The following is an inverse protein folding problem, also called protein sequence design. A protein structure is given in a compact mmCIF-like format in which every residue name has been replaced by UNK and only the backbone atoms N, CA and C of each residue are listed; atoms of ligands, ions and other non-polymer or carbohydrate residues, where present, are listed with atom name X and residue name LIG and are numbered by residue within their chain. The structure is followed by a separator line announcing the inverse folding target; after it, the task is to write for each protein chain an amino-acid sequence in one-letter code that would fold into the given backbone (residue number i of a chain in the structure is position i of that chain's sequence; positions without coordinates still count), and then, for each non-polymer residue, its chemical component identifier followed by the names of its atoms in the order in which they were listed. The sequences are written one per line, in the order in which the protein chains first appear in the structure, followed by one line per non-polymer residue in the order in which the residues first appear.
data_IF_323873260992
#
_entry.id   IF_323873260992
#
_cell.length_a   1.000
_cell.length_b   1.000
_cell.length_c   1.000
_cell.angle_alpha   90.00
_cell.angle_beta   90.00
_cell.angle_gamma   90.00
#
_symmetry.space_group_name_H-M   'P 1'
#
loop_
_entity.id
_entity.type
_entity.pdbx_description
1 polymer ?
#
# COMPACT_ATOMS: atom_id res chain seq x y z
N UNK A 1 -21.75 -12.06 3.31
CA UNK A 1 -20.44 -12.91 2.69
C UNK A 1 -19.13 -12.65 3.06
N UNK A 2 -18.76 -13.43 3.24
CA UNK A 2 -17.23 -13.29 3.81
C UNK A 2 -16.50 -12.52 2.36
N UNK A 3 -15.64 -11.41 2.67
CA UNK A 3 -15.42 -10.37 1.65
C UNK A 3 -13.49 -10.42 1.57
N UNK A 4 -12.99 -10.30 0.49
CA UNK A 4 -11.73 -10.70 0.84
C UNK A 4 -11.13 -9.97 0.43
N UNK A 5 -9.76 -9.36 0.83
CA UNK A 5 -9.08 -8.26 0.50
C UNK A 5 -7.74 -8.43 0.77
N UNK A 6 -7.01 -7.41 -0.21
CA UNK A 6 -5.61 -7.93 -0.75
C UNK A 6 -4.97 -6.44 -0.27
N UNK A 7 -3.95 -6.55 0.19
CA UNK A 7 -2.89 -5.03 0.17
C UNK A 7 -1.33 -5.54 -0.37
N UNK A 8 -0.92 -4.52 -1.10
CA UNK A 8 0.40 -5.49 -1.71
C UNK A 8 1.06 -4.18 -2.25
N UNK A 9 2.30 -3.87 -1.80
CA UNK A 9 3.16 -2.88 -2.98
C UNK A 9 3.87 -3.60 -3.90
N UNK A 10 3.68 -3.38 -5.01
CA UNK A 10 3.90 -4.15 -6.26
C UNK A 10 5.34 -3.39 -7.10
N UNK A 11 6.48 -2.67 -6.21
CA UNK A 11 7.32 -2.17 -7.14
C UNK A 11 7.48 -1.87 -8.43
N UNK A 12 6.60 -1.26 -8.78
CA UNK A 12 5.95 -0.37 -9.86
C UNK A 12 6.05 -1.37 -10.83
N UNK A 13 6.52 -1.96 -12.40
CA UNK A 13 6.58 -2.75 -13.14
C UNK A 13 7.42 -4.05 -13.08
N UNK A 14 8.32 -4.02 -12.12
CA UNK A 14 9.44 -4.91 -11.53
C UNK A 14 8.70 -6.12 -11.50
N UNK A 15 7.73 -6.60 -11.17
CA UNK A 15 6.87 -7.94 -11.01
C UNK A 15 5.35 -7.87 -11.00
N UNK A 16 5.49 -7.58 -12.91
CA UNK A 16 3.90 -7.61 -13.00
C UNK A 16 3.57 -8.81 -13.47
N UNK A 17 4.70 -9.55 -14.07
CA UNK A 17 4.73 -10.87 -14.22
C UNK A 17 4.29 -11.94 -13.31
N UNK A 18 4.01 -11.38 -11.73
CA UNK A 18 3.56 -12.27 -10.56
C UNK A 18 2.25 -11.77 -10.07
N UNK A 19 2.32 -10.45 -10.04
CA UNK A 19 1.39 -9.84 -9.64
C UNK A 19 -0.03 -9.91 -10.33
N UNK A 20 -0.09 -9.76 -11.88
CA UNK A 20 -1.29 -10.18 -12.49
C UNK A 20 -1.68 -11.02 -12.44
N UNK A 21 -0.83 -12.30 -12.56
CA UNK A 21 -1.11 -13.81 -12.24
C UNK A 21 -1.74 -13.73 -11.07
N UNK A 22 -1.37 -13.43 -10.28
CA UNK A 22 -1.34 -13.50 -8.88
C UNK A 22 -2.98 -13.07 -8.41
N UNK A 23 -3.27 -11.73 -8.65
CA UNK A 23 -4.60 -11.16 -8.29
C UNK A 23 -5.31 -11.59 -9.05
N UNK A 24 -5.22 -11.99 -10.61
CA UNK A 24 -6.44 -12.85 -11.02
C UNK A 24 -7.15 -14.29 -10.88
N UNK A 25 -5.79 -14.94 -10.20
CA UNK A 25 -6.17 -16.43 -9.58
C UNK A 25 -6.60 -15.65 -8.20
N UNK A 26 -6.35 -14.80 -7.25
CA UNK A 26 -7.26 -14.72 -6.05
C UNK A 26 -8.42 -13.94 -6.31
N UNK A 27 -9.09 -13.27 -7.24
CA UNK A 27 -10.13 -12.69 -7.43
C UNK A 27 -11.12 -12.00 -5.70
N UNK A 28 -9.76 -10.95 -5.56
CA UNK A 28 -10.08 -10.47 -3.81
C UNK A 28 -11.42 -9.76 -4.51
N UNK A 29 -12.12 -8.80 -3.49
CA UNK A 29 -13.34 -8.15 -3.50
C UNK A 29 -12.74 -6.84 -4.03
N UNK A 30 -11.57 -6.93 -2.76
CA UNK A 30 -11.09 -5.34 -2.57
C UNK A 30 -9.37 -5.50 -3.07
N UNK A 31 -8.54 -4.90 -3.47
CA UNK A 31 -7.38 -4.59 -3.86
C UNK A 31 -6.76 -3.29 -3.48
N UNK A 32 -6.10 -3.11 -2.47
CA UNK A 32 -5.58 -2.25 -2.07
C UNK A 32 -3.69 -2.25 -2.81
N UNK A 33 -3.33 -1.37 -3.44
CA UNK A 33 -2.11 -1.53 -4.36
C UNK A 33 -1.30 -0.26 -4.30
N UNK A 34 -0.04 -0.23 -3.38
CA UNK A 34 1.18 0.70 -3.67
C UNK A 34 2.04 0.86 -4.57
N UNK A 35 2.67 1.56 -5.05
CA UNK A 35 3.85 1.78 -5.68
C UNK A 35 3.04 1.45 -7.77
N UNK A 36 2.05 1.93 -7.76
CA UNK A 36 1.27 1.76 -8.70
C UNK A 36 1.85 3.00 -10.24
N UNK A 37 2.01 2.33 -11.18
CA UNK A 37 2.54 3.41 -12.68
C UNK A 37 0.88 3.58 -12.87
N UNK A 38 -0.09 4.57 -12.74
CA UNK A 38 -0.77 4.97 -14.11
C UNK A 38 -0.97 4.14 -15.01
N UNK A 39 0.03 4.23 -15.97
CA UNK A 39 -0.20 3.33 -17.14
C UNK A 39 -0.53 1.46 -17.08
N UNK A 40 0.21 1.31 -15.74
CA UNK A 40 0.10 0.50 -15.99
C UNK A 40 -1.09 -0.59 -15.15
N UNK A 41 -2.48 0.48 -14.75
CA UNK A 41 -3.84 -0.10 -14.10
C UNK A 41 -4.40 -0.97 -15.06
N UNK A 42 -4.50 -0.36 -16.72
CA UNK A 42 -5.46 -1.03 -17.38
C UNK A 42 -4.80 -2.89 -17.48
N UNK A 43 -3.22 -3.09 -16.95
CA UNK A 43 -3.08 -4.56 -16.73
C UNK A 43 -3.76 -5.13 -15.56
N UNK A 44 -3.46 -4.32 -14.47
CA UNK A 44 -3.77 -4.95 -12.89
C UNK A 44 -5.20 -4.75 -12.94
N UNK A 45 -5.92 -4.24 -13.43
CA UNK A 45 -7.54 -4.55 -13.65
C UNK A 45 -7.76 -5.87 -14.04
N UNK A 46 -7.53 -5.98 -15.54
CA UNK A 46 -7.99 -7.45 -16.10
C UNK A 46 -9.41 -7.09 -16.57
N UNK A 47 -9.97 -8.52 -16.21
CA UNK A 47 -11.73 -8.10 -16.56
C UNK A 47 -12.75 -8.50 -15.62
N UNK A 48 -11.84 -8.92 -14.58
CA UNK A 48 -12.32 -9.15 -13.36
C UNK A 48 -12.72 -7.95 -12.72
N UNK A 49 -11.51 -6.82 -12.22
CA UNK A 49 -11.77 -5.36 -11.62
C UNK A 49 -12.06 -4.59 -12.23
N UNK A 50 -13.32 -4.26 -12.00
CA UNK A 50 -14.21 -3.32 -13.48
C UNK A 50 -14.13 -1.83 -13.10
N UNK A 51 -13.82 -1.57 -11.35
CA UNK A 51 -13.72 -0.11 -10.86
C UNK A 51 -12.22 -0.05 -10.03
N UNK A 52 -11.83 1.56 -10.50
CA UNK A 52 -10.54 1.52 -9.41
C UNK A 52 -10.49 3.11 -8.97
N UNK A 53 -10.11 3.36 -7.91
CA UNK A 53 -9.88 4.69 -7.65
C UNK A 53 -7.65 4.61 -7.77
N UNK A 54 -7.34 5.80 -7.99
CA UNK A 54 -5.81 6.10 -8.27
C UNK A 54 -5.60 7.05 -7.74
N UNK A 55 -4.52 7.91 -6.72
CA UNK A 55 -3.79 8.90 -6.26
C UNK A 55 -2.63 8.44 -6.62
N UNK A 56 -2.28 9.65 -7.29
CA UNK A 56 -1.21 10.05 -7.72
C UNK A 56 0.13 10.33 -6.68
N UNK A 57 1.30 9.97 -6.38
CA UNK A 57 1.27 10.77 -5.20
C UNK A 57 3.35 11.28 -5.86
N UNK A 58 3.79 10.83 -6.70
CA UNK A 58 4.78 12.02 -7.49
C UNK A 58 4.63 11.59 -9.06
N UNK A 59 5.87 12.64 -9.55
CA UNK A 59 6.09 12.46 -11.03
C UNK A 59 7.51 12.07 -11.31
N UNK A 60 7.58 10.54 -11.82
CA UNK A 60 8.84 10.15 -11.80
C UNK A 60 8.99 10.17 -13.50
N UNK A 61 9.99 11.04 -13.95
CA UNK A 61 10.71 11.59 -15.41
C UNK A 61 12.77 10.58 -15.12
N UNK A 62 12.67 10.32 -13.88
CA UNK A 62 14.06 9.85 -13.73
C UNK A 62 13.79 8.14 -13.68
N UNK A 63 14.97 7.37 -13.72
CA UNK A 63 14.80 6.05 -13.24
C UNK A 63 15.82 5.43 -11.89
N UNK A 64 14.92 5.83 -11.08
CA UNK A 64 15.02 5.01 -9.83
C UNK A 64 15.82 4.14 -10.08
N UNK A 65 17.23 3.92 -9.68
CA UNK A 65 17.85 2.56 -9.46
C UNK A 65 17.10 1.25 -10.01
N UNK A 66 16.24 1.53 -11.00
CA UNK A 66 15.71 0.15 -10.94
C UNK A 66 16.26 0.08 -12.51
N UNK A 67 17.31 -0.97 -12.67
CA UNK A 67 17.68 -1.60 -13.70
C UNK A 67 16.40 -1.68 -15.11
N UNK A 68 15.93 -0.72 -15.44
CA UNK A 68 15.69 -0.23 -16.26
C UNK A 68 15.20 -1.41 -17.52
N UNK A 69 15.56 -2.42 -17.27
CA UNK A 69 15.49 -3.53 -18.36
C UNK A 69 14.36 -4.30 -18.70
N UNK A 70 14.28 -3.08 -20.34
CA UNK A 70 13.30 -3.32 -21.38
C UNK A 70 11.49 -2.71 -21.19
N UNK A 71 11.49 -1.35 -21.56
CA UNK A 71 10.14 -1.43 -22.29
C UNK A 71 9.57 0.34 -21.44
N UNK A 72 10.62 0.79 -20.77
CA UNK A 72 9.90 2.35 -20.39
C UNK A 72 9.86 3.00 -21.33
N UNK A 73 8.53 3.49 -21.55
CA UNK A 73 8.74 4.43 -22.46
C UNK A 73 9.56 5.95 -21.45
N UNK A 74 10.55 6.79 -22.55
CA UNK A 74 11.21 7.94 -21.48
C UNK A 74 10.11 9.12 -21.67
N UNK A 75 9.35 9.78 -20.57
CA UNK A 75 8.45 10.66 -19.87
C UNK A 75 7.95 10.76 -18.59
N UNK A 76 7.34 11.84 -18.55
CA UNK A 76 7.01 12.00 -17.14
C UNK A 76 5.65 10.71 -16.62
N UNK A 77 5.85 10.02 -15.78
CA UNK A 77 5.00 9.22 -15.33
C UNK A 77 4.24 9.30 -13.85
N UNK A 78 2.90 9.43 -13.83
CA UNK A 78 2.29 9.13 -12.64
C UNK A 78 2.38 8.22 -12.16
N UNK A 79 3.00 8.46 -10.32
CA UNK A 79 3.00 6.59 -9.50
C UNK A 79 2.41 7.09 -8.47
N UNK A 80 1.51 5.87 -7.73
CA UNK A 80 0.73 6.51 -6.46
C UNK A 80 0.59 5.08 -6.04
N UNK A 81 -1.04 5.30 -5.39
CA UNK A 81 -1.66 4.15 -4.56
C UNK A 81 -2.96 3.75 -5.55
N UNK A 82 -3.53 2.84 -5.51
CA UNK A 82 -4.84 2.40 -6.33
C UNK A 82 -5.59 1.26 -5.06
N UNK A 83 -7.12 1.79 -5.50
CA UNK A 83 -7.42 0.16 -5.03
C UNK A 83 -8.40 0.08 -6.23
N UNK A 84 -8.79 -1.05 -6.03
CA UNK A 84 -9.11 -2.07 -7.17
C UNK A 84 -10.39 -3.10 -6.91
N UNK A 85 -11.49 -2.47 -7.57
CA UNK A 85 -12.53 -4.17 -6.95
C UNK A 85 -13.54 -4.59 -8.16
N UNK A 86 -14.02 -5.65 -8.33
CA UNK A 86 -15.19 -5.54 -8.96
C UNK A 86 -16.56 -4.73 -8.35
N UNK A 87 -16.63 -4.56 -7.28
CA UNK A 87 -17.73 -3.79 -6.52
C UNK A 87 -17.83 -2.57 -6.92
N UNK A 88 -18.50 -1.96 -7.06
CA UNK A 88 -18.83 -0.26 -6.83
C UNK A 88 -17.78 0.10 -6.21
N UNK A 89 -17.00 1.29 -6.60
CA UNK A 89 -16.00 2.27 -5.78
C UNK A 89 -16.83 3.66 -5.73
N UNK A 90 -17.04 4.17 -4.40
CA UNK A 90 -16.97 5.28 -4.04
C UNK A 90 -16.02 5.76 -3.60
N UNK A 91 -15.46 6.86 -3.91
CA UNK A 91 -14.24 8.01 -3.62
C UNK A 91 -14.83 9.07 -2.33
N UNK A 92 -14.22 8.63 -1.27
CA UNK A 92 -14.78 9.36 -0.08
C UNK A 92 -13.62 10.73 0.42
N UNK A 93 -12.77 9.99 0.43
CA UNK A 93 -11.46 11.02 0.07
C UNK A 93 -10.34 10.49 -0.46
N UNK A 94 -9.78 11.41 -1.18
CA UNK A 94 -8.16 11.45 -1.75
C UNK A 94 -7.52 12.54 -1.18
N UNK A 95 -6.21 12.27 -0.24
CA UNK A 95 -5.54 13.12 0.19
C UNK A 95 -3.63 13.16 0.48
N UNK A 96 -2.86 14.09 0.02
CA UNK A 96 -1.61 13.80 0.34
C UNK A 96 -1.32 14.17 2.12
N UNK A 97 -0.36 13.71 2.68
CA UNK A 97 -0.45 13.60 4.11
C UNK A 97 0.95 14.74 4.32
N UNK A 98 1.80 15.01 3.34
CA UNK A 98 2.65 16.45 3.42
C UNK A 98 2.55 17.90 2.54
N UNK A 99 2.12 18.34 3.64
CA UNK A 99 1.48 19.93 3.10
C UNK A 99 2.76 20.70 2.65
N UNK A 100 3.40 20.54 3.09
CA UNK A 100 5.23 20.82 2.90
C UNK A 100 5.79 21.08 1.22
N UNK A 101 5.27 20.40 0.76
CA UNK A 101 5.44 19.31 -0.60
C UNK A 101 4.11 20.05 -1.57
N UNK A 102 4.31 20.20 -3.31
CA UNK A 102 3.52 19.52 -4.09
C UNK A 102 2.54 18.48 -4.15
N UNK A 103 1.88 18.72 -4.25
CA UNK A 103 0.39 17.38 -4.30
C UNK A 103 0.89 16.50 -4.89
N UNK A 104 1.37 16.45 -6.31
CA UNK A 104 1.92 15.47 -7.11
C UNK A 104 3.85 15.86 -7.25
N UNK A 105 4.82 15.78 -6.39
CA UNK A 105 5.94 16.25 -6.36
C UNK A 105 7.07 15.44 -7.86
N UNK A 106 7.82 16.27 -8.36
CA UNK A 106 8.88 15.58 -9.32
C UNK A 106 9.52 14.88 -8.01
N UNK A 107 10.08 13.48 -8.58
CA UNK A 107 10.85 12.81 -7.45
C UNK A 107 12.10 13.19 -7.47
N UNK A 108 13.14 13.28 -6.68
CA UNK A 108 14.44 13.29 -6.86
C UNK A 108 15.31 12.43 -5.83
N UNK A 109 14.35 11.63 -5.31
CA UNK A 109 15.51 10.31 -4.29
C UNK A 109 14.39 10.08 -3.92
N UNK A 110 14.72 8.81 -2.84
CA UNK A 110 14.08 8.03 -1.77
C UNK A 110 13.56 9.34 -0.90
N UNK A 111 12.06 9.02 -0.74
CA UNK A 111 11.34 9.77 0.28
C UNK A 111 10.73 11.26 0.00
N UNK A 112 11.30 11.65 -1.20
CA UNK A 112 11.24 13.05 -1.97
C UNK A 112 9.48 12.89 -2.52
N UNK A 113 8.74 11.55 -2.52
CA UNK A 113 6.86 11.90 -2.70
C UNK A 113 5.92 12.16 -2.18
N UNK A 114 4.65 12.96 -2.01
CA UNK A 114 4.50 12.87 -0.86
C UNK A 114 2.88 11.90 -0.51
N UNK A 115 3.53 11.50 0.66
CA UNK A 115 2.37 10.04 1.13
C UNK A 115 0.85 10.16 0.64
N UNK A 116 0.17 9.09 0.44
CA UNK A 116 -1.20 9.22 0.03
C UNK A 116 -1.81 8.48 0.81
N UNK A 117 -3.21 8.85 0.58
CA UNK A 117 -4.28 8.19 1.74
C UNK A 117 -5.80 8.73 0.55
N UNK A 118 -6.01 7.00 0.12
CA UNK A 118 -7.18 6.98 -0.30
C UNK A 118 -8.43 6.45 0.44
N UNK A 119 -9.36 7.28 0.51
CA UNK A 119 -11.05 6.26 1.85
C UNK A 119 -11.91 5.91 0.91
N UNK A 120 -12.32 4.95 0.65
CA UNK A 120 -13.75 4.65 -0.05
C UNK A 120 -14.09 3.69 0.32
N UNK A 121 -15.71 3.46 -0.52
CA UNK A 121 -16.51 2.44 -0.07
C UNK A 121 -16.39 1.69 -1.25
N UNK A 122 -16.42 0.28 -0.95
CA UNK A 122 -16.40 -0.99 -1.48
C UNK A 122 -18.09 -1.32 -1.27
N UNK A 123 -18.65 -1.36 -1.34
CA UNK A 123 -20.30 -2.08 -1.05
C UNK A 123 -20.60 -1.02 0.58
N UNK A 124 -21.06 -1.79 1.17
CA UNK A 124 -20.91 -1.36 2.74
C UNK A 124 -19.62 -0.78 3.16
N UNK A 125 -18.23 -1.87 2.95
CA UNK A 125 -17.14 -1.24 3.79
C UNK A 125 -16.45 -0.07 3.32
N UNK A 126 -15.83 0.57 4.79
CA UNK A 126 -15.33 1.85 4.29
C UNK A 126 -13.98 1.23 4.41
N UNK A 127 -13.24 1.60 3.50
CA UNK A 127 -11.37 1.01 3.60
C UNK A 127 -11.28 2.07 2.87
N UNK A 128 -9.66 2.34 3.93
CA UNK A 128 -8.43 3.42 3.83
C UNK A 128 -7.38 2.82 3.12
N UNK A 129 -6.26 3.21 2.08
CA UNK A 129 -5.51 2.46 2.18
C UNK A 129 -4.10 3.60 1.98
N UNK A 130 -3.10 3.28 2.46
CA UNK A 130 -2.15 4.47 2.05
C UNK A 130 -0.47 3.74 1.58
N UNK A 131 0.59 4.85 1.11
CA UNK A 131 1.88 4.58 1.22
C UNK A 131 2.77 5.47 1.99
N UNK A 132 2.62 5.12 3.15
CA UNK A 132 3.00 5.88 4.38
C UNK A 132 4.80 6.49 4.10
N UNK A 133 5.25 7.47 4.81
CA UNK A 133 6.66 7.86 5.04
C UNK A 133 7.71 7.29 5.05
N UNK A 134 8.25 6.97 4.37
CA UNK A 134 9.40 6.51 3.98
C UNK A 134 10.39 6.80 4.87
N UNK A 135 11.21 6.20 6.14
CA UNK A 135 12.32 6.82 6.97
C UNK A 135 13.71 5.73 6.34
N UNK A 136 14.49 6.53 6.53
CA UNK A 136 15.74 5.10 6.75
C UNK A 136 16.04 4.35 7.75
N UNK A 137 15.64 3.00 7.68
CA UNK A 137 15.41 1.73 8.69
C UNK A 137 14.04 1.75 9.63
N UNK A 138 13.21 2.40 8.91
CA UNK A 138 12.02 2.38 9.69
C UNK A 138 11.97 3.45 11.06
N UNK A 139 13.01 4.30 11.46
CA UNK A 139 13.16 4.90 12.21
C UNK A 139 12.04 6.09 12.45
N UNK A 140 11.19 6.35 13.24
CA UNK A 140 10.40 7.47 13.48
C UNK A 140 11.01 8.57 13.47
N UNK A 141 10.46 9.87 12.60
CA UNK A 141 11.43 11.02 12.36
C UNK A 141 10.03 12.18 12.86
N UNK A 142 10.38 13.00 12.88
CA UNK A 142 9.54 14.56 12.87
C UNK A 142 8.66 14.41 11.91
N UNK A 143 9.09 14.19 10.82
CA UNK A 143 7.90 14.26 9.38
C UNK A 143 7.13 13.21 9.68
N UNK A 144 7.49 11.81 9.73
CA UNK A 144 7.00 10.99 9.97
C UNK A 144 5.53 10.91 10.96
N UNK A 145 6.37 12.09 12.29
CA UNK A 145 5.10 12.12 13.31
C UNK A 145 4.09 12.74 12.73
N UNK A 146 4.26 13.82 12.17
CA UNK A 146 3.71 14.87 11.75
C UNK A 146 3.00 14.45 11.03
N UNK A 147 3.03 13.20 9.49
CA UNK A 147 2.41 12.59 8.68
C UNK A 147 1.02 11.75 9.29
N UNK A 148 1.73 11.20 10.33
CA UNK A 148 0.89 10.22 11.10
C UNK A 148 -0.77 11.36 11.64
N UNK A 149 0.22 12.06 12.47
CA UNK A 149 -1.23 13.08 13.00
C UNK A 149 -2.51 13.30 12.03
N UNK A 150 -1.80 14.02 10.82
CA UNK A 150 -2.31 14.13 9.78
C UNK A 150 -3.22 12.83 9.39
N UNK A 151 -2.60 11.71 8.92
CA UNK A 151 -3.44 10.38 8.63
C UNK A 151 -4.90 10.22 9.68
N UNK A 152 -4.50 10.36 11.16
CA UNK A 152 -5.32 10.10 12.42
C UNK A 152 -6.28 11.30 12.12
N UNK A 153 -6.14 12.61 12.18
CA UNK A 153 -6.86 13.32 11.56
C UNK A 153 -8.35 12.98 10.48
N UNK A 154 -7.60 12.54 9.27
CA UNK A 154 -8.37 12.67 8.22
C UNK A 154 -8.91 11.09 8.38
N UNK A 155 -8.82 10.19 9.35
CA UNK A 155 -9.71 8.82 9.54
C UNK A 155 -10.46 9.75 10.45
N UNK A 156 -10.44 10.62 11.28
CA UNK A 156 -11.24 10.66 11.99
C UNK A 156 -13.00 10.49 11.74
N UNK A 157 -13.16 11.23 10.65
CA UNK A 157 -14.83 10.88 10.26
C UNK A 157 -15.41 9.58 10.21
N UNK A 158 -14.30 8.51 9.75
CA UNK A 158 -15.25 7.36 9.25
C UNK A 158 -14.95 6.64 10.70
N UNK A 159 -15.73 6.05 11.75
CA UNK A 159 -16.10 5.28 12.73
C UNK A 159 -15.54 4.16 12.84
N UNK A 160 -16.52 3.49 11.22
CA UNK A 160 -16.37 2.25 10.57
C UNK A 160 -15.31 1.96 9.25
N UNK A 161 -14.19 1.36 9.78
CA UNK A 161 -13.25 1.50 8.64
C UNK A 161 -12.38 0.77 8.95
N UNK A 162 -11.38 -0.25 7.43
CA UNK A 162 -10.26 -0.84 7.55
C UNK A 162 -9.28 0.05 6.62
N UNK A 163 -7.72 0.10 7.51
CA UNK A 163 -7.06 1.00 7.28
C UNK A 163 -5.63 -0.27 6.80
N UNK A 164 -4.96 -0.41 5.66
CA UNK A 164 -4.12 -1.43 5.34
C UNK A 164 -3.24 -0.24 4.39
N UNK A 165 -2.28 -1.03 3.90
CA UNK A 165 -1.45 -0.43 3.06
C UNK A 165 0.23 -0.70 3.47
N UNK A 166 0.98 -0.28 3.08
CA UNK A 166 2.67 -0.25 3.52
C UNK A 166 3.04 0.69 3.90
N UNK A 167 2.93 0.85 5.60
CA UNK A 167 3.42 2.09 6.30
C UNK A 167 4.61 2.57 6.53
N UNK A 168 5.69 1.48 5.95
CA UNK A 168 6.98 2.07 6.10
C UNK A 168 7.56 2.60 7.81
N UNK A 169 6.37 1.58 8.78
CA UNK A 169 6.64 1.50 10.01
C UNK A 169 6.68 0.41 10.89
N UNK A 170 7.76 0.20 11.24
CA UNK A 170 7.75 -1.47 11.69
C UNK A 170 7.14 -1.52 12.92
N UNK A 171 6.54 -3.39 12.64
CA UNK A 171 6.16 -3.35 14.01
C UNK A 171 6.46 -3.22 15.24
N UNK A 172 5.92 -3.06 16.29
CA UNK A 172 6.56 -2.45 17.67
C UNK A 172 6.81 -0.87 17.71
N UNK A 173 7.30 -0.67 16.63
CA UNK A 173 8.24 0.97 16.55
C UNK A 173 7.15 1.89 16.71
N UNK A 174 7.45 3.33 17.06
CA UNK A 174 6.31 4.16 18.04
C UNK A 174 5.20 4.79 17.00
N UNK A 175 5.38 4.44 15.35
CA UNK A 175 4.44 4.70 14.39
C UNK A 175 3.32 3.69 14.52
N UNK A 176 3.97 2.47 14.28
CA UNK A 176 2.72 1.16 14.53
C UNK A 176 2.50 1.25 16.00
N UNK A 177 2.63 1.47 17.01
CA UNK A 177 2.58 1.68 18.11
C UNK A 177 1.37 2.29 18.42
N UNK A 178 1.61 3.97 17.56
CA UNK A 178 0.43 4.83 17.86
C UNK A 178 -0.63 4.25 17.42
N UNK A 179 -0.31 4.02 15.78
CA UNK A 179 -1.55 3.28 15.27
C UNK A 179 -2.64 2.03 15.85
N UNK A 180 -1.84 0.84 16.28
CA UNK A 180 -2.16 -0.11 17.36
C UNK A 180 -2.67 0.23 18.81
N UNK A 181 -3.24 1.47 19.42
CA UNK A 181 -3.39 1.96 20.04
C UNK A 181 -4.78 2.67 19.68
N UNK A 182 -4.82 3.03 18.63
CA UNK A 182 -5.90 3.30 17.92
C UNK A 182 -6.75 2.32 17.50
N UNK A 183 -6.82 1.33 16.28
CA UNK A 183 -6.75 0.56 15.83
C UNK A 183 -6.52 -1.04 16.11
N UNK A 184 -7.42 -1.87 16.10
CA UNK A 184 -7.66 -3.48 16.51
C UNK A 184 -6.35 -3.86 15.00
N UNK A 185 -5.08 -4.40 15.28
CA UNK A 185 -4.20 -4.70 14.52
C UNK A 185 -4.43 -6.30 14.33
N UNK A 186 -4.46 -6.37 13.11
CA UNK A 186 -4.46 -7.75 12.59
C UNK A 186 -3.52 -8.27 11.63
N UNK A 187 -2.34 -7.77 11.80
CA UNK A 187 -1.13 -7.55 10.89
C UNK A 187 -0.40 -9.17 11.51
N UNK A 188 -0.81 -10.19 10.95
CA UNK A 188 -0.22 -11.58 11.16
C UNK A 188 1.10 -11.93 12.16
N UNK A 189 1.09 -12.67 12.89
CA UNK A 189 2.24 -12.50 13.48
C UNK A 189 3.57 -13.39 12.94
N UNK A 190 4.31 -12.90 11.86
CA UNK A 190 5.40 -13.58 10.87
C UNK A 190 6.71 -12.59 11.12
N UNK A 191 7.46 -12.80 10.83
CA UNK A 191 9.12 -12.08 10.80
C UNK A 191 9.01 -10.89 10.21
N UNK A 192 8.13 -10.83 8.97
CA UNK A 192 8.33 -10.27 7.92
C UNK A 192 7.48 -9.71 6.65
N UNK A 193 6.93 -8.60 6.03
CA UNK A 193 6.28 -8.46 5.16
C UNK A 193 7.34 -7.99 3.93
N UNK A 194 8.73 -8.20 4.06
CA UNK A 194 9.38 -7.81 3.31
C UNK A 194 9.56 -9.19 2.74
N UNK A 195 9.69 -9.03 1.32
CA UNK A 195 9.81 -10.31 0.30
C UNK A 195 11.80 -10.88 0.86
N UNK A 196 11.86 -12.13 1.25
CA UNK A 196 13.08 -12.84 1.70
C UNK A 196 13.79 -12.61 0.60
N UNK A 197 13.80 -12.58 -1.10
CA UNK A 197 14.45 -12.94 -2.28
C UNK A 197 14.14 -11.45 -2.68
N UNK A 198 12.79 -11.23 -3.20
CA UNK A 198 12.62 -9.93 -4.00
C UNK A 198 13.00 -8.39 -3.91
N UNK A 199 12.89 -8.65 -2.57
CA UNK A 199 13.32 -7.21 -1.62
C UNK A 199 14.33 -6.61 -2.24
N UNK A 200 15.06 -5.73 -2.38
CA UNK A 200 16.44 -5.14 -2.81
C UNK A 200 17.24 -5.46 -1.86
N UNK A 201 17.30 -5.17 -0.48
CA UNK A 201 17.85 -5.62 1.19
C UNK A 201 18.55 -7.06 0.91
N UNK A 202 16.96 -8.29 0.03
CA UNK A 202 17.49 -9.20 0.45
C UNK A 202 17.86 -10.16 -1.03
N UNK A 203 17.81 -9.26 -2.31
CA UNK A 203 17.95 -10.22 -3.26
C UNK A 203 19.50 -10.51 -3.49
N UNK A 204 20.80 -9.97 -2.77
CA UNK A 204 22.14 -11.06 -2.65
C UNK A 204 22.41 -11.60 -0.96
N UNK A 205 21.40 -11.37 -0.41
CA UNK A 205 21.18 -11.69 0.88
C UNK A 205 19.94 -12.07 1.35
N UNK A 206 19.86 -13.70 1.19
CA UNK A 206 17.87 -13.62 1.32
C UNK A 206 17.83 -13.43 2.91
N UNK A 207 16.43 -12.92 3.22
CA UNK A 207 16.20 -12.74 4.77
C UNK A 207 16.99 -11.78 5.40
N UNK A 208 17.67 -11.04 4.75
CA UNK A 208 18.80 -10.26 5.52
C UNK A 208 18.19 -9.21 6.28
N UNK A 209 16.74 -8.42 5.44
CA UNK A 209 16.21 -7.43 6.18
C UNK A 209 14.88 -8.07 6.60
N UNK A 210 14.61 -8.40 7.68
CA UNK A 210 13.15 -8.79 8.39
C UNK A 210 12.61 -7.31 9.34
N UNK A 211 11.53 -6.69 8.35
CA UNK A 211 10.61 -5.61 8.65
C UNK A 211 9.17 -6.00 8.23
N UNK A 212 8.45 -6.06 9.32
CA UNK A 212 6.87 -5.93 9.10
C UNK A 212 6.55 -4.45 9.02
N UNK A 213 6.40 -4.37 7.86
CA UNK A 213 5.85 -2.71 7.49
C UNK A 213 4.76 -2.41 6.65
N UNK A 214 3.83 -3.41 6.33
CA UNK A 214 2.41 -3.71 6.02
C UNK A 214 1.49 -4.05 6.72
N UNK A 215 0.83 -2.96 6.83
CA UNK A 215 -0.34 -3.31 7.81
C UNK A 215 -1.72 -3.40 7.39
N UNK A 216 -2.78 -4.29 8.56
CA UNK A 216 -3.72 -4.18 8.43
C UNK A 216 -4.50 -3.75 9.73
N UNK A 217 -5.34 -2.67 10.23
CA UNK A 217 -5.80 -2.03 10.96
C UNK A 217 -7.34 -1.98 10.83
N UNK A 218 -8.08 -3.00 11.92
CA UNK A 218 -9.96 -1.84 11.69
C UNK A 218 -10.27 -1.01 12.59
N UNK A 219 -10.97 -0.74 13.02
CA UNK A 219 -12.30 -0.42 13.80
C UNK A 219 -12.65 -1.56 14.31
N UNK A 220 -13.30 -1.58 15.84
CA UNK A 220 -13.75 -2.71 16.63
C UNK A 220 -14.49 -3.14 16.44
N UNK A 221 -15.75 -2.86 15.57
CA UNK A 221 -16.70 -3.56 15.01
C UNK A 221 -16.73 -3.91 13.72
N UNK A 222 -15.03 -4.13 12.78
CA UNK A 222 -15.37 -5.44 11.98
C UNK A 222 -14.68 -6.42 12.42
N UNK A 223 -14.94 -7.51 11.65
CA UNK A 223 -14.33 -8.48 12.33
C UNK A 223 -13.86 -9.35 11.18
N UNK A 224 -12.46 -9.67 11.43
CA UNK A 224 -11.43 -10.01 10.40
C UNK A 224 -11.80 -11.50 10.87
N UNK A 225 -11.68 -12.45 9.81
CA UNK A 225 -12.04 -14.22 10.42
C UNK A 225 -10.75 -14.70 9.92
N UNK A 226 -9.97 -14.04 9.08
CA UNK A 226 -8.60 -14.93 8.87
C UNK A 226 -7.93 -14.00 7.66
N UNK A 227 -6.02 -13.85 8.36
CA UNK A 227 -5.22 -12.97 7.79
C UNK A 227 -3.91 -13.93 7.62
N UNK A 228 -3.55 -13.57 6.45
CA UNK A 228 -2.53 -14.43 5.97
C UNK A 228 -1.36 -13.33 5.39
N UNK A 229 0.01 -13.80 4.75
CA UNK A 229 1.04 -13.19 4.42
C UNK A 229 1.34 -14.51 3.40
N UNK A 230 1.28 -13.67 1.94
CA UNK A 230 1.57 -14.43 1.21
C UNK A 230 2.87 -13.44 0.29
N UNK A 231 4.20 -14.58 0.12
CA UNK A 231 5.53 -13.90 -0.37
C UNK A 231 5.93 -14.29 -1.86
N UNK A 232 6.82 -13.86 -2.58
CA UNK A 232 6.63 -14.64 -3.98
C UNK A 232 6.25 -13.53 -5.01
N UNK A 233 5.14 -12.32 -4.89
CA UNK A 233 4.63 -12.08 -5.41
C UNK A 233 5.01 -10.56 -5.87
N UNK A 234 5.71 -9.66 -5.36
CA UNK A 234 6.55 -8.62 -4.85
C UNK A 234 7.53 -8.29 -4.39
N UNK A 235 8.59 -7.58 -4.52
CA UNK A 235 9.81 -7.15 -3.44
C UNK A 235 8.88 -7.21 -1.74
N UNK A 236 7.29 -6.62 -1.22
CA UNK A 236 6.86 -6.86 -0.54
C UNK A 236 5.77 -8.29 -0.86
N UNK A 237 5.56 -9.09 0.74
CA UNK A 237 4.42 -10.04 0.46
C UNK A 237 3.12 -8.84 0.38
N UNK A 238 2.12 -10.10 -0.28
CA UNK A 238 0.70 -9.29 -0.23
C UNK A 238 0.38 -9.86 1.20
N UNK A 239 -0.90 -9.20 1.85
CA UNK A 239 -1.51 -9.23 3.38
C UNK A 239 -2.54 -9.50 2.49
N UNK A 240 -3.41 -10.77 3.04
CA UNK A 240 -4.67 -11.00 2.38
C UNK A 240 -5.59 -11.26 3.64
N UNK A 241 -6.57 -10.75 3.76
CA UNK A 241 -8.12 -10.88 5.06
C UNK A 241 -9.15 -11.21 4.23
N UNK A 242 -9.80 -11.84 4.94
CA UNK A 242 -10.87 -12.99 4.86
C UNK A 242 -11.94 -11.71 6.37
N UNK A 243 -12.95 -11.07 5.52
CA UNK A 243 -13.48 -10.38 6.64
C UNK A 243 -15.41 -10.71 7.10
N UNK A 244 -15.61 -10.66 8.13
CA UNK A 244 -16.96 -11.06 8.35
C UNK A 244 -18.28 -10.60 7.67
#
# INVERSE_FOLDING_TARGET
MALKLISLNIEGKRHLDKVVPFLTEQKADVVCLQEVFEEDLPKLKDQFYSNHLFLPTWHTNQHFNLEIKEGYSPGEKLFGIAILSPLPLTELLASHLDPKLPEIPKNSGPGTWNPGLIVAKAGDLTIATTHFTWTRFGQADERQQQHLQILLNLLDPYPELILTGDFNAPRGEEIHATLASRFVDHTPDVDTTLDPKLHYANRNEPGKLKLVVDHLFTTSTITVEEITVKNGVSDHCAVIAHLA
#
